data_IF_439959263691
#
_entry.id   IF_439959263691
#
_cell.length_a   1.000
_cell.length_b   1.000
_cell.length_c   1.000
_cell.angle_alpha   90.00
_cell.angle_beta   90.00
_cell.angle_gamma   90.00
#
_symmetry.space_group_name_H-M   'P 1'
#
loop_
_entity.id
_entity.type
_entity.pdbx_description
1 polymer ?
#
# COMPACT_ATOMS: atom_id res chain seq x y z
N UNK A 1 0.43 5.78 -18.62
CA UNK A 1 1.04 6.60 -17.26
C UNK A 1 1.37 6.14 -16.49
N UNK A 2 2.57 6.01 -15.38
CA UNK A 2 3.36 5.31 -14.52
C UNK A 2 2.04 5.19 -13.20
N UNK A 3 1.11 5.67 -13.09
CA UNK A 3 -0.07 5.74 -11.81
C UNK A 3 -0.87 4.64 -12.39
N UNK A 4 -1.29 4.58 -13.87
CA UNK A 4 -1.98 3.51 -13.75
C UNK A 4 -1.59 1.72 -14.10
N UNK A 5 0.11 1.65 -14.46
CA UNK A 5 0.25 0.71 -14.09
C UNK A 5 0.78 0.28 -12.51
N UNK A 6 1.03 1.22 -11.74
CA UNK A 6 1.01 0.79 -10.36
C UNK A 6 -0.10 0.40 -9.80
N UNK A 7 -1.41 1.39 -10.73
CA UNK A 7 -2.85 0.29 -9.51
C UNK A 7 -2.98 -0.83 -10.57
N UNK A 8 -2.35 -1.34 -11.27
CA UNK A 8 -2.54 -2.89 -12.14
C UNK A 8 -1.73 -3.92 -11.31
N UNK A 9 -0.54 -3.00 -10.95
CA UNK A 9 0.54 -3.98 -10.29
C UNK A 9 0.18 -4.30 -9.29
N UNK A 10 -0.53 -3.53 -8.02
CA UNK A 10 -1.30 -3.73 -6.65
C UNK A 10 -2.99 -4.45 -6.92
N UNK A 11 -3.28 -4.92 -8.28
CA UNK A 11 -4.64 -5.14 -7.87
C UNK A 11 -4.43 -6.47 -7.27
N UNK A 12 -4.15 -7.36 -7.20
CA UNK A 12 -3.44 -8.49 -6.36
C UNK A 12 -4.11 -8.28 -4.85
N UNK A 13 -3.33 -7.65 -4.18
CA UNK A 13 -3.20 -6.80 -2.67
C UNK A 13 -4.59 -6.08 -2.63
N UNK A 14 -5.03 -5.08 -3.37
CA UNK A 14 -6.21 -4.90 -2.90
C UNK A 14 -7.39 -5.19 -3.23
N UNK A 15 -7.64 -6.28 -4.19
CA UNK A 15 -8.70 -7.45 -4.08
C UNK A 15 -8.11 -8.70 -2.98
N UNK A 16 -7.43 -9.18 -2.45
CA UNK A 16 -7.27 -9.78 -1.29
C UNK A 16 -7.80 -8.86 0.18
N UNK A 17 -7.40 -7.48 0.31
CA UNK A 17 -8.05 -6.34 1.10
C UNK A 17 -9.44 -6.33 0.69
N UNK A 18 -9.89 -6.20 0.27
CA UNK A 18 -11.71 -6.00 -0.19
C UNK A 18 -12.09 -7.58 0.20
N UNK A 19 -11.92 -8.67 0.15
CA UNK A 19 -12.30 -9.94 0.27
C UNK A 19 -12.01 -10.23 1.86
N UNK A 20 -11.04 -9.85 2.56
CA UNK A 20 -10.90 -9.62 3.73
C UNK A 20 -11.59 -9.13 4.77
N UNK A 21 -11.99 -7.76 4.44
CA UNK A 21 -13.15 -6.90 4.41
C UNK A 21 -14.45 -7.27 4.51
N UNK A 22 -14.74 -8.05 3.45
CA UNK A 22 -15.86 -8.78 3.38
C UNK A 22 -16.73 -9.45 4.23
N UNK A 23 -15.35 -10.52 4.50
CA UNK A 23 -15.55 -11.54 5.29
C UNK A 23 -15.37 -11.66 6.87
N UNK A 24 -14.73 -10.72 7.15
CA UNK A 24 -14.15 -10.24 8.87
C UNK A 24 -14.49 -8.70 9.10
N UNK A 25 -15.36 -8.10 8.36
CA UNK A 25 -15.61 -6.44 8.60
C UNK A 25 -14.27 -5.58 8.31
N UNK A 26 -14.03 -4.68 8.50
CA UNK A 26 -12.97 -3.57 9.02
C UNK A 26 -13.50 -2.46 7.53
N UNK A 27 -11.95 -2.01 7.34
CA UNK A 27 -11.82 -1.23 5.71
C UNK A 27 -10.33 -1.43 5.13
N UNK A 28 -10.60 -1.54 3.93
CA UNK A 28 -9.71 -1.01 3.52
C UNK A 28 -8.55 0.41 3.66
N UNK A 29 -8.93 1.42 3.11
CA UNK A 29 -8.73 2.61 3.57
C UNK A 29 -8.41 2.51 5.08
N UNK A 30 -7.49 3.49 5.71
CA UNK A 30 -7.14 3.30 7.30
C UNK A 30 -6.67 4.52 7.35
N UNK A 31 -6.99 6.04 8.26
CA UNK A 31 -6.40 7.04 8.65
C UNK A 31 -5.17 7.00 9.24
N UNK A 32 -4.24 7.80 9.18
CA UNK A 32 -2.96 7.63 9.92
C UNK A 32 -3.69 7.58 11.70
N UNK A 33 -4.68 8.27 11.89
CA UNK A 33 -4.94 8.19 13.57
C UNK A 33 -5.90 6.77 13.60
N UNK A 34 -6.37 6.08 13.09
CA UNK A 34 -6.76 4.78 13.38
C UNK A 34 -6.05 3.49 13.09
N UNK A 35 -4.63 3.89 12.40
CA UNK A 35 -3.44 2.86 12.94
C UNK A 35 -2.41 3.39 13.62
N UNK A 36 -1.94 4.06 13.90
CA UNK A 36 -1.79 4.65 15.25
C UNK A 36 -2.07 5.83 15.90
N UNK A 37 -2.94 5.42 16.84
CA UNK A 37 -3.50 6.29 18.43
C UNK A 37 -2.80 6.78 18.94
N UNK A 38 -2.04 5.98 19.34
CA UNK A 38 -1.05 6.27 20.27
C UNK A 38 0.12 7.93 19.72
N UNK A 39 0.40 7.94 18.72
CA UNK A 39 1.04 8.89 18.31
C UNK A 39 0.42 9.93 17.57
N UNK A 40 0.80 11.10 18.38
CA UNK A 40 -0.50 12.59 17.97
C UNK A 40 0.03 12.97 16.84
N UNK A 41 0.61 13.10 16.13
CA UNK A 41 1.33 13.82 15.05
C UNK A 41 -0.06 13.09 14.05
N UNK A 42 0.39 11.58 13.93
CA UNK A 42 -0.84 11.29 13.22
C UNK A 42 -2.87 11.15 13.00
N UNK A 43 -3.22 12.51 14.15
CA UNK A 43 -4.34 12.79 14.34
C UNK A 43 -4.29 13.54 13.35
N UNK A 44 -3.68 14.52 12.95
CA UNK A 44 -3.69 15.79 12.20
C UNK A 44 -3.36 15.41 10.75
N UNK A 45 -3.44 14.09 10.42
CA UNK A 45 -3.33 13.96 8.81
C UNK A 45 -4.10 13.15 8.42
N UNK A 46 -4.59 14.08 7.38
CA UNK A 46 -5.59 13.64 6.57
C UNK A 46 -5.09 13.47 4.70
N UNK A 47 -4.16 14.04 4.60
CA UNK A 47 -2.97 13.80 3.05
C UNK A 47 -2.73 12.95 3.05
N UNK A 48 -2.88 11.50 3.71
CA UNK A 48 -2.16 10.40 3.53
C UNK A 48 -2.60 9.26 4.20
N UNK A 49 -2.66 8.16 3.27
CA UNK A 49 -3.63 7.08 4.14
C UNK A 49 -2.80 5.51 4.31
N UNK A 50 -3.54 4.78 4.75
CA UNK A 50 -2.83 3.20 4.48
C UNK A 50 -4.17 2.29 3.72
N UNK A 51 -3.35 1.31 2.80
CA UNK A 51 -4.24 0.03 2.51
C UNK A 51 -3.76 -0.78 3.57
N UNK A 52 -4.64 -1.23 4.65
CA UNK A 52 -4.87 -2.06 5.52
C UNK A 52 -3.82 -1.48 6.30
N UNK A 53 -2.90 -1.83 7.07
CA UNK A 53 -1.60 -1.01 8.00
C UNK A 53 -0.48 -1.15 7.03
N UNK A 54 0.00 -1.47 6.01
CA UNK A 54 0.85 -2.13 5.47
C UNK A 54 1.84 -1.14 3.98
N UNK A 55 0.89 -0.52 3.39
CA UNK A 55 0.84 0.17 2.31
C UNK A 55 0.82 1.51 2.69
N UNK A 56 1.41 2.87 3.02
CA UNK A 56 1.05 4.10 3.20
C UNK A 56 1.16 4.76 1.38
N UNK A 57 0.22 5.52 1.45
CA UNK A 57 -0.17 5.82 0.17
C UNK A 57 -0.12 7.92 0.64
N UNK A 58 0.90 8.90 0.25
CA UNK A 58 0.39 9.94 0.30
C UNK A 58 0.39 10.83 -1.52
N UNK A 59 -0.98 10.56 -1.89
CA UNK A 59 -0.98 11.39 -2.93
C UNK A 59 -1.12 13.17 -2.85
N UNK A 60 -0.32 13.31 -4.29
CA UNK A 60 -0.29 14.66 -4.20
C UNK A 60 -1.94 15.48 -4.77
N UNK A 61 -2.01 16.08 -4.02
CA UNK A 61 -3.85 16.82 -3.75
C UNK A 61 -3.90 18.11 -4.88
N UNK A 62 -2.67 18.99 -5.08
CA UNK A 62 -2.92 20.40 -4.76
C UNK A 62 -1.86 20.52 -6.21
N UNK A 63 -2.54 21.49 -7.17
CA UNK A 63 -2.24 21.57 -8.76
C UNK A 63 -0.97 22.62 -8.66
N UNK A 64 0.15 21.66 -9.12
CA UNK A 64 1.73 22.92 -9.54
C UNK A 64 2.65 22.16 -8.53
N UNK A 65 1.90 21.53 -7.00
CA UNK A 65 3.16 21.11 -6.30
C UNK A 65 3.91 19.61 -6.82
N UNK A 66 5.31 20.10 -6.59
CA UNK A 66 6.11 19.32 -7.17
C UNK A 66 6.75 18.76 -6.22
N UNK A 67 6.69 19.23 -4.96
CA UNK A 67 7.04 17.88 -3.58
C UNK A 67 5.71 17.75 -2.42
N UNK A 68 6.07 16.71 -1.86
CA UNK A 68 4.60 16.57 -0.95
C UNK A 68 5.48 16.35 0.75
N UNK A 69 4.51 17.25 1.25
CA UNK A 69 5.14 16.36 2.39
C UNK A 69 4.48 14.71 3.01
N UNK A 70 5.04 14.58 3.67
CA UNK A 70 4.61 12.94 4.41
C UNK A 70 5.30 12.62 5.85
N UNK A 71 4.43 12.54 6.35
CA UNK A 71 4.85 11.64 7.70
C UNK A 71 4.89 10.02 7.90
N UNK A 72 6.19 10.10 8.39
CA UNK A 72 6.48 8.53 8.54
C UNK A 72 6.81 8.17 10.08
N UNK A 73 5.64 7.32 11.04
CA UNK A 73 6.06 6.98 12.18
C UNK A 73 7.35 6.30 12.65
N UNK A 74 7.91 7.13 13.63
CA UNK A 74 9.15 6.54 13.59
C UNK A 74 9.20 5.31 14.82
N UNK A 75 8.41 4.76 14.94
CA UNK A 75 8.04 3.66 15.53
C UNK A 75 7.74 2.23 14.97
N UNK A 76 8.26 2.36 13.79
CA UNK A 76 8.41 1.39 12.56
C UNK A 76 9.81 1.55 11.79
N UNK A 77 9.67 0.30 10.90
CA UNK A 77 10.46 -0.11 9.84
C UNK A 77 9.97 0.85 8.69
N UNK A 78 10.07 1.71 7.89
CA UNK A 78 9.66 2.12 6.18
C UNK A 78 11.01 1.53 5.32
N UNK A 79 9.99 1.51 4.32
CA UNK A 79 10.45 0.91 2.62
C UNK A 79 10.10 1.83 1.81
N UNK A 80 11.16 2.69 0.95
CA UNK A 80 10.49 3.07 -0.38
C UNK A 80 9.80 2.34 -0.93
N UNK A 81 8.93 2.11 -1.72
CA UNK A 81 8.16 0.90 -2.46
C UNK A 81 8.80 1.09 -3.41
N UNK A 82 9.23 1.87 -4.29
CA UNK A 82 9.99 1.99 -5.95
C UNK A 82 11.10 1.04 -5.57
N UNK A 83 11.90 1.32 -4.93
CA UNK A 83 13.55 1.11 -4.82
C UNK A 83 13.26 -0.12 -3.69
N UNK A 84 12.77 0.02 -2.94
CA UNK A 84 13.03 -1.22 -1.67
C UNK A 84 13.97 -1.03 -1.00
N UNK A 85 14.41 0.28 -0.69
CA UNK A 85 15.26 0.77 0.09
C UNK A 85 14.77 1.27 1.55
N UNK A 86 15.53 0.94 3.01
CA UNK A 86 15.02 0.82 3.93
C UNK A 86 15.03 2.87 3.94
N UNK A 87 14.25 3.12 4.30
CA UNK A 87 14.12 4.85 4.93
C UNK A 87 15.04 5.01 6.15
N UNK A 88 15.73 5.93 6.25
CA UNK A 88 16.41 6.26 7.11
C UNK A 88 16.15 7.33 8.07
N UNK A 89 15.97 8.32 7.57
CA UNK A 89 15.17 9.21 8.32
C UNK A 89 13.48 9.36 7.95
N UNK A 90 13.18 9.49 9.31
CA UNK A 90 11.59 9.21 9.86
C UNK A 90 10.98 10.17 10.49
N UNK A 91 9.72 10.52 10.32
CA UNK A 91 8.86 11.86 10.94
C UNK A 91 8.26 12.16 9.66
N UNK A 92 8.31 13.82 9.75
CA UNK A 92 8.18 14.64 8.76
C UNK A 92 9.37 14.59 7.77
N UNK A 93 9.19 14.42 6.44
CA UNK A 93 9.54 14.41 5.13
C UNK A 93 9.21 15.37 4.61
N UNK A 94 9.95 15.80 3.38
CA UNK A 94 9.42 16.02 2.45
C UNK A 94 10.29 15.78 1.26
N UNK A 95 9.37 14.80 0.27
CA UNK A 95 9.36 14.13 -0.71
C UNK A 95 9.23 15.15 -2.26
N UNK A 96 10.62 15.12 -2.92
CA UNK A 96 9.94 14.76 -4.79
C UNK A 96 8.73 14.51 -4.95
N UNK A 97 7.17 15.08 -5.61
CA UNK A 97 6.37 14.49 -6.22
C UNK A 97 5.78 14.67 -7.71
N UNK A 98 6.49 14.80 -8.54
CA UNK A 98 6.84 15.03 -9.64
C UNK A 98 4.62 14.44 -10.19
N UNK A 99 4.07 15.43 -11.27
CA UNK A 99 3.06 14.78 -12.06
C UNK A 99 2.60 13.43 -11.95
N UNK A 100 3.57 12.48 -12.18
CA UNK A 100 3.09 11.54 -12.73
C UNK A 100 4.22 10.00 -11.55
N UNK A 101 4.32 11.13 -10.59
CA UNK A 101 4.86 9.91 -8.59
C UNK A 101 3.78 10.17 -7.70
N UNK A 102 3.32 9.35 -7.26
CA UNK A 102 2.61 8.74 -6.24
C UNK A 102 3.67 8.22 -4.86
N UNK A 103 3.95 9.20 -3.86
CA UNK A 103 4.80 8.61 -3.05
C UNK A 103 3.94 7.54 -1.85
N UNK A 104 4.83 6.08 -2.60
CA UNK A 104 4.65 4.75 -1.56
C UNK A 104 5.26 4.34 -0.60
N UNK A 105 4.73 3.81 0.57
CA UNK A 105 5.78 3.57 1.32
C UNK A 105 5.56 1.93 2.22
N UNK A 106 6.50 1.07 1.64
CA UNK A 106 5.78 -0.10 2.78
C UNK A 106 6.31 -0.13 4.47
N UNK A 107 5.21 -0.75 5.13
CA UNK A 107 5.60 -0.74 6.72
C UNK A 107 6.27 -2.53 7.04
N UNK A 108 7.10 -1.21 7.48
CA UNK A 108 7.84 -3.26 7.63
C UNK A 108 6.88 -4.65 8.83
N UNK A 109 7.14 -5.40 8.38
CA UNK A 109 6.12 -6.78 9.09
C UNK A 109 5.01 -6.94 7.99
N UNK A 110 5.14 -6.61 6.65
CA UNK A 110 4.11 -6.86 5.53
C UNK A 110 4.75 -7.75 4.54
N UNK A 111 4.20 -8.40 4.27
CA UNK A 111 4.16 -9.44 2.92
C UNK A 111 3.06 -8.98 1.96
N UNK A 112 3.37 -7.94 0.74
CA UNK A 112 2.59 -7.47 -0.49
C UNK A 112 2.46 -8.44 -1.63
N UNK A 113 1.25 -8.85 -2.14
CA UNK A 113 1.35 -9.69 -3.06
C UNK A 113 1.18 -8.58 -4.36
N UNK A 114 1.89 -9.03 -5.41
CA UNK A 114 1.62 -7.90 -6.72
C UNK A 114 1.74 -8.95 -8.14
N UNK A 115 1.44 -8.20 -9.22
CA UNK A 115 1.52 -9.36 -10.24
C UNK A 115 1.50 -8.15 -11.47
N UNK A 116 2.85 -8.41 -12.42
CA UNK A 116 3.00 -7.92 -13.43
C UNK A 116 1.74 -7.20 -14.17
N UNK A 117 2.23 -5.86 -14.35
CA UNK A 117 0.90 -5.30 -15.20
C UNK A 117 0.95 -5.59 -16.87
N UNK A 118 -0.12 -5.58 -17.11
CA UNK A 118 -0.93 -5.30 -18.53
C UNK A 118 -1.71 -4.08 -19.10
N UNK A 119 -1.85 -3.95 -20.05
CA UNK A 119 -2.96 -3.09 -20.78
C UNK A 119 -4.42 -3.23 -19.96
N UNK A 120 -4.70 -4.53 -19.97
CA UNK A 120 -5.92 -4.78 -19.13
C UNK A 120 -5.76 -5.95 -17.88
N UNK A 121 -6.37 -6.43 -17.42
CA UNK A 121 -6.78 -7.32 -16.01
C UNK A 121 -6.58 -8.69 -16.57
N UNK A 122 -7.97 -9.02 -17.36
CA UNK A 122 -7.38 -10.46 -18.33
C UNK A 122 -6.40 -10.50 -18.88
N UNK A 123 -4.89 -9.63 -19.01
CA UNK A 123 -4.27 -10.16 -19.55
C UNK A 123 -2.90 -10.25 -18.46
N UNK A 124 -3.33 -9.01 -17.29
CA UNK A 124 -2.15 -9.12 -16.42
C UNK A 124 -2.69 -10.26 -15.28
N UNK A 125 -3.94 -10.79 -14.85
CA UNK A 125 -3.90 -12.37 -14.71
C UNK A 125 -2.99 -13.47 -14.91
N UNK A 126 -3.46 -13.61 -16.05
CA UNK A 126 -1.98 -14.52 -16.61
C UNK A 126 -0.31 -13.87 -16.22
N UNK A 127 0.07 -13.15 -15.92
CA UNK A 127 1.58 -12.93 -15.45
C UNK A 127 2.10 -13.57 -14.53
N UNK A 128 3.04 -13.56 -13.79
CA UNK A 128 3.72 -13.63 -12.95
C UNK A 128 3.22 -13.28 -11.32
N UNK A 129 3.14 -13.49 -10.47
CA UNK A 129 2.78 -13.60 -9.73
C UNK A 129 4.42 -13.34 -9.02
N UNK A 130 4.27 -12.26 -7.85
CA UNK A 130 5.23 -11.70 -6.91
C UNK A 130 5.23 -11.49 -5.53
N UNK A 131 5.92 -11.63 -4.60
CA UNK A 131 5.19 -11.19 -3.11
C UNK A 131 6.83 -9.81 -2.71
N UNK A 132 6.14 -9.01 -2.48
CA UNK A 132 7.57 -8.21 -1.63
C UNK A 132 7.37 -8.26 -0.40
N UNK A 133 8.71 -8.78 0.69
CA UNK A 133 8.52 -8.90 1.81
C UNK A 133 9.50 -8.01 2.93
N UNK A 134 8.56 -6.82 3.34
CA UNK A 134 9.47 -5.71 4.27
C UNK A 134 9.48 -6.31 5.82
N UNK A 135 10.63 -6.76 6.02
CA UNK A 135 10.98 -7.33 7.35
C UNK A 135 10.58 -6.02 8.39
N UNK A 136 9.91 -6.49 9.68
CA UNK A 136 10.32 -5.42 10.73
C UNK A 136 11.62 -5.08 11.34
N UNK A 137 11.09 -4.74 12.61
CA UNK A 137 12.38 -4.66 13.50
C UNK A 137 12.76 -6.03 13.90
N UNK A 138 12.02 -7.15 14.73
CA UNK A 138 12.26 -8.25 14.62
C UNK A 138 12.79 -9.12 13.69
N UNK A 139 13.36 -8.88 12.19
CA UNK A 139 12.79 -10.07 11.32
C UNK A 139 11.64 -10.93 10.63
N UNK A 140 10.51 -10.40 11.61
CA UNK A 140 9.08 -10.94 10.74
C UNK A 140 8.32 -9.96 10.02
N UNK A 141 7.98 -10.91 9.18
CA UNK A 141 6.62 -10.54 8.31
C UNK A 141 5.70 -11.37 8.02
N UNK A 142 4.61 -11.06 7.84
CA UNK A 142 3.23 -11.60 7.20
C UNK A 142 2.34 -10.47 6.61
N UNK A 143 1.32 -11.83 5.74
CA UNK A 143 0.54 -11.10 4.15
C UNK A 143 -0.46 -12.08 4.29
N UNK A 144 -1.17 -12.07 3.34
CA UNK A 144 -2.38 -12.77 2.87
C UNK A 144 -2.44 -12.52 1.55
N UNK A 145 -2.88 -13.77 0.60
CA UNK A 145 -3.28 -13.40 -0.75
C UNK A 145 -4.77 -14.53 -0.47
N UNK A 146 -5.19 -13.89 -1.69
CA UNK A 146 -6.57 -14.51 -1.99
C UNK A 146 -6.65 -14.19 -3.07
N UNK A 147 -6.58 -15.25 -4.00
CA UNK A 147 -6.92 -15.91 -5.50
C UNK A 147 -7.77 -16.09 -5.87
N UNK A 148 -8.65 -16.05 -6.90
CA UNK A 148 -10.18 -16.48 -7.32
C UNK A 148 -9.98 -17.22 -9.05
N UNK A 149 -11.36 -16.97 -9.38
CA UNK A 149 -10.84 -16.85 -11.41
C UNK A 149 -11.34 -15.45 -11.52
N UNK A 150 -11.98 -14.74 -11.05
CA UNK A 150 -12.24 -13.35 -10.85
C UNK A 150 -13.42 -13.15 -11.36
N UNK A 151 -14.31 -14.25 -11.75
CA UNK A 151 -15.61 -14.01 -12.79
C UNK A 151 -16.89 -14.35 -11.92
N UNK A 152 -16.04 -15.87 -11.20
CA UNK A 152 -17.79 -16.12 -10.52
C UNK A 152 -18.21 -15.43 -9.35
N UNK A 153 -19.66 -15.56 -9.07
CA UNK A 153 -20.49 -15.34 -8.20
C UNK A 153 -20.33 -16.61 -7.04
N UNK A 154 -20.16 -16.16 -5.97
CA UNK A 154 -20.43 -17.52 -4.67
C UNK A 154 -19.21 -18.31 -4.67
N UNK A 155 -18.01 -17.49 -4.86
CA UNK A 155 -16.52 -18.54 -4.29
C UNK A 155 -16.49 -18.88 -3.05
N UNK A 156 -17.10 -18.35 -2.63
CA UNK A 156 -17.05 -18.62 -0.69
C UNK A 156 -18.04 -19.73 0.48
N UNK A 157 -19.47 -20.10 -0.40
CA UNK A 157 -20.62 -20.86 -0.34
C UNK A 157 -20.80 -22.19 -0.51
N UNK A 158 -19.45 -22.90 -0.66
CA UNK A 158 -19.46 -24.27 -0.64
C UNK A 158 -19.08 -24.84 0.43
#
# INVERSE_FOLDING_TARGET
SHAVELRYTLIPYLYTLFHRVHVSGGTVVRSMAHVFPTIAECWALDEQFLWDTSLLIAPVIYENHVNKSVYLPTTERWFDYYTGEEIKTLGQLTVPAPLDFIPLYLRGGAIIPHQQSAMNTVASRKKPLFLIVALDKNQYAEGNLFFDDGESIDTYER
#
